data_IF_104351334208
#
_entry.id   IF_104351334208
#
_cell.length_a   1.000
_cell.length_b   1.000
_cell.length_c   1.000
_cell.angle_alpha   90.00
_cell.angle_beta   90.00
_cell.angle_gamma   90.00
#
_symmetry.space_group_name_H-M   'P 1'
#
loop_
_entity.id
_entity.type
_entity.pdbx_description
1 polymer ?
#
# COMPACT_ATOMS: atom_id res chain seq x y z
N UNK A 1 -51.02 5.94 25.83
CA UNK A 1 -51.84 5.86 24.88
C UNK A 1 -52.13 6.65 23.33
N UNK A 2 -51.97 5.95 22.21
CA UNK A 2 -52.02 6.38 20.93
C UNK A 2 -50.57 6.21 19.85
N UNK A 3 -50.43 4.72 19.58
CA UNK A 3 -50.10 4.49 18.68
C UNK A 3 -49.90 5.48 16.82
N UNK A 4 -49.36 5.45 15.79
CA UNK A 4 -49.48 5.55 14.84
C UNK A 4 -48.75 4.77 14.06
N UNK A 5 -48.99 4.22 12.83
CA UNK A 5 -48.66 2.97 12.00
C UNK A 5 -48.76 4.36 10.83
N UNK A 6 -47.19 4.25 10.42
CA UNK A 6 -47.60 5.04 8.52
C UNK A 6 -47.09 4.15 7.80
N UNK A 7 -47.82 3.48 7.29
CA UNK A 7 -47.92 2.57 6.01
C UNK A 7 -46.78 3.00 4.77
N UNK A 8 -45.97 1.83 4.33
CA UNK A 8 -45.27 1.84 3.03
C UNK A 8 -45.85 1.72 1.85
N UNK A 9 -45.70 2.38 0.91
CA UNK A 9 -46.19 2.28 -0.04
C UNK A 9 -44.49 1.52 -1.09
N UNK A 10 -45.23 0.88 -1.83
CA UNK A 10 -43.97 0.57 -2.96
C UNK A 10 -44.06 1.13 -4.09
N UNK A 11 -43.29 1.60 -4.69
CA UNK A 11 -43.47 1.85 -5.88
C UNK A 11 -42.41 1.08 -6.90
N UNK A 12 -43.38 -0.04 -7.47
CA UNK A 12 -42.83 -0.95 -9.15
C UNK A 12 -42.41 -0.42 -10.19
N UNK A 13 -41.52 -0.05 -10.80
CA UNK A 13 -41.21 0.71 -12.03
C UNK A 13 -40.53 -0.54 -12.74
N UNK A 14 -41.08 -0.82 -13.76
CA UNK A 14 -41.03 -1.90 -14.41
C UNK A 14 -40.86 -1.55 -16.04
N UNK A 15 -39.55 -1.79 -16.85
CA UNK A 15 -39.23 -1.19 -17.85
C UNK A 15 -38.82 -2.42 -18.91
N UNK A 16 -39.16 -2.47 -19.79
CA UNK A 16 -39.35 -3.39 -20.69
C UNK A 16 -38.06 -3.50 -21.77
N UNK A 17 -37.47 -4.40 -22.08
CA UNK A 17 -36.36 -4.62 -23.47
C UNK A 17 -37.53 -4.45 -24.71
N UNK A 18 -36.77 -4.03 -25.64
CA UNK A 18 -36.59 -4.27 -27.23
C UNK A 18 -35.02 -4.32 -27.71
N UNK A 19 -35.08 -5.65 -27.78
CA UNK A 19 -34.56 -5.87 -29.14
C UNK A 19 -34.73 -5.61 -30.30
N UNK A 20 -33.73 -4.86 -31.01
CA UNK A 20 -34.14 -5.36 -32.58
C UNK A 20 -32.75 -5.92 -33.34
N UNK A 21 -33.11 -7.00 -33.73
CA UNK A 21 -32.06 -7.57 -34.56
C UNK A 21 -32.24 -6.98 -36.51
N UNK A 22 -31.52 -6.96 -37.61
CA UNK A 22 -31.33 -6.71 -38.62
C UNK A 22 -30.56 -7.32 -39.24
N UNK A 23 -30.44 -8.40 -39.77
CA UNK A 23 -29.92 -9.31 -40.78
C UNK A 23 -30.22 -8.84 -41.88
N UNK A 24 -29.36 -9.31 -42.81
CA UNK A 24 -29.52 -9.59 -44.59
C UNK A 24 -28.43 -8.53 -45.07
N UNK A 25 -28.08 -9.05 -46.10
CA UNK A 25 -27.31 -9.81 -46.92
C UNK A 25 -26.48 -9.40 -48.00
N UNK A 26 -25.57 -10.22 -48.23
CA UNK A 26 -25.27 -10.98 -49.38
C UNK A 26 -25.75 -10.08 -50.75
N UNK A 27 -24.18 -10.56 -51.77
CA UNK A 27 -24.31 -11.29 -53.33
C UNK A 27 -22.92 -11.22 -53.79
N UNK A 28 -22.99 -12.04 -54.34
CA UNK A 28 -21.71 -12.40 -55.39
C UNK A 28 -21.80 -11.90 -56.63
N UNK A 29 -20.38 -11.48 -57.34
CA UNK A 29 -20.64 -12.19 -59.17
C UNK A 29 -18.60 -11.85 -59.14
N UNK A 30 -17.90 -13.27 -59.37
CA UNK A 30 -17.84 -14.03 -60.72
C UNK A 30 -16.45 -12.89 -61.88
N UNK A 31 -15.51 -13.81 -61.43
CA UNK A 31 -14.79 -14.36 -63.07
C UNK A 31 -14.12 -13.22 -63.61
N UNK A 32 -13.09 -13.35 -64.06
CA UNK A 32 -12.78 -13.95 -65.42
C UNK A 32 -10.84 -13.98 -65.25
N UNK A 33 -10.66 -15.18 -65.47
CA UNK A 33 -9.01 -15.55 -65.81
C UNK A 33 -8.56 -14.95 -67.18
N UNK A 34 -7.47 -14.57 -67.07
CA UNK A 34 -6.03 -15.21 -68.71
C UNK A 34 -4.76 -14.76 -68.16
N UNK A 35 -4.01 -16.15 -67.86
CA UNK A 35 -3.01 -16.43 -68.56
C UNK A 35 -1.67 -15.90 -69.01
N UNK A 36 -0.49 -16.51 -68.28
CA UNK A 36 0.95 -16.44 -68.95
C UNK A 36 1.90 -15.47 -69.21
N UNK A 37 3.22 -15.52 -68.49
CA UNK A 37 4.16 -14.92 -68.71
C UNK A 37 5.45 -15.78 -67.79
N UNK A 38 6.27 -16.34 -67.55
CA UNK A 38 7.64 -17.08 -67.52
C UNK A 38 8.13 -16.82 -66.77
N UNK A 39 8.75 -16.53 -65.48
CA UNK A 39 10.07 -17.42 -64.99
C UNK A 39 11.14 -15.61 -65.45
N UNK A 40 12.50 -15.78 -64.52
CA UNK A 40 12.65 -16.72 -63.14
C UNK A 40 13.12 -15.33 -62.11
N UNK A 41 13.38 -16.37 -60.91
CA UNK A 41 13.67 -16.49 -59.42
C UNK A 41 14.73 -14.99 -59.23
N UNK A 42 14.92 -14.80 -58.12
CA UNK A 42 15.57 -13.75 -57.48
C UNK A 42 15.13 -14.48 -55.58
N UNK A 43 16.01 -14.98 -55.10
CA UNK A 43 16.04 -15.51 -53.73
C UNK A 43 16.29 -14.50 -53.07
N UNK A 44 15.22 -13.53 -52.58
CA UNK A 44 15.68 -12.91 -51.04
C UNK A 44 14.99 -13.40 -49.82
N UNK A 45 15.64 -13.93 -49.12
CA UNK A 45 15.25 -14.42 -47.52
C UNK A 45 15.08 -12.87 -46.93
N UNK A 46 13.57 -13.59 -46.62
CA UNK A 46 13.07 -12.13 -45.84
C UNK A 46 13.23 -12.55 -44.71
N UNK A 47 13.74 -12.25 -43.73
CA UNK A 47 14.03 -12.39 -42.53
C UNK A 47 12.87 -12.02 -41.59
N UNK A 48 11.91 -13.33 -41.37
CA UNK A 48 11.37 -12.60 -40.70
C UNK A 48 11.39 -11.96 -39.47
N UNK A 49 11.56 -10.58 -39.25
CA UNK A 49 11.27 -10.45 -37.98
C UNK A 49 10.00 -10.71 -37.25
N UNK A 50 10.83 -11.62 -36.07
CA UNK A 50 9.10 -11.62 -34.91
C UNK A 50 9.30 -10.59 -34.57
N UNK A 51 8.24 -9.67 -34.53
CA UNK A 51 7.20 -8.86 -33.76
C UNK A 51 7.12 -9.52 -32.32
N UNK A 52 8.00 -8.98 -31.45
CA UNK A 52 7.93 -9.26 -30.29
C UNK A 52 7.34 -8.16 -29.65
N UNK A 53 6.07 -8.71 -29.51
CA UNK A 53 4.93 -8.14 -28.91
C UNK A 53 5.57 -7.31 -27.40
N UNK A 54 5.53 -5.93 -27.00
CA UNK A 54 5.96 -5.27 -25.87
C UNK A 54 4.87 -6.08 -24.24
N UNK A 55 6.17 -7.22 -24.12
CA UNK A 55 5.48 -7.25 -22.42
C UNK A 55 5.55 -7.02 -21.71
N UNK A 56 4.09 -6.33 -21.18
CA UNK A 56 3.63 -5.05 -20.29
C UNK A 56 4.27 -5.65 -19.18
N UNK A 57 5.13 -4.52 -18.57
CA UNK A 57 5.85 -4.92 -17.08
C UNK A 57 4.21 -5.44 -16.29
N UNK A 58 4.58 -6.43 -15.28
CA UNK A 58 3.61 -7.34 -14.20
C UNK A 58 4.22 -7.13 -12.88
N UNK A 59 3.20 -6.51 -12.08
CA UNK A 59 3.45 -6.51 -11.35
C UNK A 59 4.71 -7.79 -10.03
N UNK A 60 5.56 -7.71 -9.50
CA UNK A 60 6.30 -8.55 -8.97
C UNK A 60 5.54 -8.92 -7.79
N UNK A 61 4.82 -9.87 -7.46
CA UNK A 61 4.13 -11.01 -6.04
C UNK A 61 5.47 -10.85 -5.20
N UNK A 62 4.86 -11.04 -4.18
CA UNK A 62 5.62 -11.21 -2.75
C UNK A 62 6.03 -12.66 -2.97
N UNK A 63 7.14 -13.22 -2.44
CA UNK A 63 7.33 -14.79 -2.66
C UNK A 63 7.18 -14.77 -1.11
N UNK A 64 5.77 -15.78 -1.49
CA UNK A 64 4.93 -16.26 0.14
C UNK A 64 5.45 -17.20 0.94
N UNK A 65 6.63 -18.71 0.00
CA UNK A 65 7.23 -19.03 0.79
C UNK A 65 8.29 -18.70 1.84
N UNK A 66 9.04 -17.52 0.95
CA UNK A 66 9.96 -17.12 1.72
C UNK A 66 9.37 -16.31 2.76
N UNK A 67 8.71 -15.40 2.82
CA UNK A 67 7.59 -14.47 3.98
C UNK A 67 7.69 -15.43 4.94
N UNK A 68 6.84 -17.04 4.60
CA UNK A 68 6.22 -17.74 5.54
C UNK A 68 7.51 -18.38 6.69
N UNK A 69 8.34 -18.97 5.96
CA UNK A 69 9.94 -19.24 6.46
C UNK A 69 10.12 -18.44 7.55
N UNK A 70 10.54 -16.82 7.13
CA UNK A 70 11.56 -16.26 7.57
C UNK A 70 10.22 -15.74 8.79
N UNK A 71 9.14 -15.96 8.45
CA UNK A 71 8.34 -15.69 9.85
C UNK A 71 8.21 -16.92 11.08
N UNK A 72 8.20 -17.75 10.39
CA UNK A 72 8.33 -19.20 11.76
C UNK A 72 9.47 -19.07 11.97
N UNK A 73 10.86 -18.57 11.34
CA UNK A 73 12.07 -18.46 12.28
C UNK A 73 12.17 -17.29 12.99
N UNK A 74 11.60 -16.56 12.98
CA UNK A 74 11.92 -15.20 14.25
C UNK A 74 11.59 -15.57 15.22
N UNK A 75 12.49 -14.73 16.73
CA UNK A 75 12.36 -14.89 17.80
C UNK A 75 11.46 -14.99 18.67
N UNK A 76 11.42 -15.35 20.04
CA UNK A 76 10.20 -15.65 20.83
C UNK A 76 11.26 -14.98 22.10
N UNK A 77 10.95 -13.95 22.68
CA UNK A 77 11.04 -13.54 23.74
C UNK A 77 11.04 -14.32 25.39
N UNK A 78 11.33 -14.52 26.24
CA UNK A 78 11.66 -14.76 27.34
C UNK A 78 10.41 -14.26 28.22
N UNK A 79 9.87 -16.04 28.75
CA UNK A 79 8.79 -15.39 29.55
C UNK A 79 9.08 -14.12 30.69
N UNK A 80 10.60 -14.30 31.21
CA UNK A 80 10.38 -13.45 32.34
C UNK A 80 10.34 -11.59 31.73
N UNK A 81 10.82 -11.40 30.36
CA UNK A 81 10.70 -10.34 29.67
C UNK A 81 9.12 -9.99 29.24
N UNK A 82 8.60 -10.73 29.23
CA UNK A 82 6.80 -10.41 29.31
C UNK A 82 6.28 -10.47 30.32
N UNK A 83 6.57 -10.94 31.40
CA UNK A 83 6.09 -11.00 32.74
C UNK A 83 6.33 -9.41 33.61
N UNK A 84 7.63 -9.08 32.65
CA UNK A 84 7.95 -7.70 33.54
C UNK A 84 7.59 -6.82 32.79
N UNK A 85 6.72 -6.80 32.37
CA UNK A 85 6.30 -5.86 31.20
C UNK A 85 4.58 -5.73 30.96
N UNK A 86 3.95 -4.99 31.48
CA UNK A 86 2.51 -4.88 31.71
C UNK A 86 1.28 -4.82 30.26
N UNK A 87 2.26 -4.12 29.21
CA UNK A 87 1.33 -4.25 27.78
C UNK A 87 1.49 -5.98 27.13
N UNK A 88 2.85 -6.36 27.06
CA UNK A 88 3.37 -7.40 26.85
C UNK A 88 2.61 -8.62 27.24
N UNK A 89 2.47 -9.08 29.02
CA UNK A 89 1.69 -10.03 29.77
C UNK A 89 0.47 -9.62 29.55
N UNK A 90 -0.27 -8.83 29.26
CA UNK A 90 -1.97 -8.48 29.11
C UNK A 90 -2.30 -9.14 27.34
N UNK A 91 -1.31 -8.84 26.32
CA UNK A 91 -1.16 -9.47 24.96
C UNK A 91 -1.14 -11.21 25.23
N UNK A 92 0.09 -11.47 25.70
CA UNK A 92 0.07 -12.79 26.72
C UNK A 92 -1.11 -13.29 26.99
N UNK A 93 -1.37 -12.31 28.03
CA UNK A 93 -3.08 -13.23 28.38
C UNK A 93 -4.22 -13.28 28.07
N UNK A 94 -4.10 -12.59 26.76
CA UNK A 94 -5.53 -12.62 25.86
C UNK A 94 -4.73 -13.68 24.79
N UNK A 95 -3.71 -14.19 24.82
CA UNK A 95 -3.57 -15.07 23.44
C UNK A 95 -3.51 -14.55 22.60
N UNK A 96 -4.06 -13.56 22.09
CA UNK A 96 -3.39 -12.68 20.22
C UNK A 96 -3.32 -11.75 20.97
N UNK A 97 -2.71 -11.02 19.31
CA UNK A 97 -1.93 -9.76 19.54
C UNK A 97 -3.31 -8.88 18.08
N UNK A 98 -3.35 -7.81 19.07
CA UNK A 98 -4.60 -7.26 18.10
C UNK A 98 -4.01 -6.10 17.40
N UNK A 99 -4.36 -5.87 16.44
CA UNK A 99 -3.19 -4.87 15.58
C UNK A 99 -4.00 -4.32 14.17
N UNK A 100 -3.97 -2.68 14.64
CA UNK A 100 -4.32 -1.78 13.67
C UNK A 100 -3.60 -1.80 12.35
N UNK A 101 -3.77 -2.02 11.41
CA UNK A 101 -3.22 -1.84 10.63
C UNK A 101 -4.24 -1.70 8.48
N UNK A 102 -3.30 -1.83 7.36
CA UNK A 102 -4.12 -1.69 6.04
C UNK A 102 -4.25 -3.48 5.85
N UNK A 103 -5.08 -3.13 4.89
CA UNK A 103 -4.83 -4.51 4.12
C UNK A 103 -4.88 -4.31 2.33
N UNK A 104 -4.20 -3.19 1.91
CA UNK A 104 -4.61 -2.50 0.90
C UNK A 104 -2.72 -1.68 0.14
N UNK A 105 -1.76 -1.71 1.39
CA UNK A 105 -1.01 -1.75 0.80
C UNK A 105 0.35 -2.75 0.54
N UNK A 106 0.58 -2.61 -1.23
CA UNK A 106 1.26 -3.38 -2.09
C UNK A 106 2.46 -3.90 -1.40
N UNK A 107 3.35 -3.23 -0.63
CA UNK A 107 4.60 -3.65 -0.38
C UNK A 107 4.75 -3.66 0.92
N UNK A 108 3.60 -3.05 1.47
CA UNK A 108 3.72 -3.14 3.15
C UNK A 108 2.75 -4.07 4.05
N UNK A 109 1.62 -3.44 3.85
CA UNK A 109 0.03 -5.01 4.42
C UNK A 109 -0.41 -4.88 2.96
N UNK A 110 -0.74 -6.18 2.28
CA UNK A 110 -1.36 -6.19 1.45
C UNK A 110 -1.69 -7.76 1.89
N UNK A 111 -3.81 -8.06 1.88
CA UNK A 111 -4.26 -9.01 1.57
C UNK A 111 -4.36 -9.54 0.22
N UNK A 112 -3.96 -11.22 0.21
CA UNK A 112 -4.09 -11.33 -0.31
C UNK A 112 -5.24 -12.67 -0.50
N UNK A 113 -6.20 -12.05 -1.57
CA UNK A 113 -7.44 -13.08 -1.70
C UNK A 113 -7.65 -14.45 -1.59
N UNK A 114 -6.49 -14.75 -2.20
CA UNK A 114 -6.26 -16.36 -2.50
C UNK A 114 -6.08 -17.10 -1.73
N UNK A 115 -5.44 -16.59 -0.81
CA UNK A 115 -5.21 -17.69 0.97
C UNK A 115 -5.88 -16.58 1.80
N UNK A 116 -6.26 -15.97 1.60
CA UNK A 116 -6.64 -14.72 3.12
C UNK A 116 -5.77 -14.03 3.88
N UNK A 117 -4.14 -14.57 3.47
CA UNK A 117 -3.05 -14.09 3.91
C UNK A 117 -2.61 -12.62 3.91
N UNK A 118 -2.32 -11.95 4.58
CA UNK A 118 -1.81 -10.67 4.97
C UNK A 118 -0.06 -10.60 4.77
N UNK A 119 0.22 -9.56 3.53
CA UNK A 119 1.66 -9.85 3.47
C UNK A 119 2.41 -8.78 3.50
N UNK A 120 3.96 -8.62 3.40
CA UNK A 120 4.41 -7.05 3.47
C UNK A 120 5.27 -6.62 4.67
N UNK A 121 5.92 -5.71 4.61
CA UNK A 121 6.72 -5.10 5.19
C UNK A 121 6.08 -4.81 7.06
N UNK A 122 5.38 -4.31 6.72
CA UNK A 122 4.27 -3.95 8.09
C UNK A 122 3.75 -5.14 8.76
N UNK A 123 3.37 -5.80 7.59
CA UNK A 123 2.49 -7.24 8.18
C UNK A 123 3.22 -7.91 8.64
N UNK A 124 4.57 -8.22 8.28
CA UNK A 124 5.86 -9.01 8.53
C UNK A 124 5.85 -8.70 10.08
N UNK A 125 5.96 -7.28 10.32
CA UNK A 125 6.53 -6.89 11.75
C UNK A 125 5.36 -6.70 12.71
N UNK A 126 4.13 -7.07 12.71
CA UNK A 126 3.00 -7.47 13.57
C UNK A 126 3.15 -9.02 13.51
N UNK A 127 3.20 -9.79 12.51
CA UNK A 127 3.29 -11.36 12.89
C UNK A 127 5.06 -11.57 13.71
N UNK A 128 5.51 -10.99 13.26
CA UNK A 128 7.26 -11.37 14.24
C UNK A 128 6.50 -10.56 15.29
N UNK A 129 6.50 -9.72 15.83
CA UNK A 129 5.57 -9.32 16.67
C UNK A 129 4.69 -10.03 18.13
N UNK A 130 3.32 -10.88 17.22
CA UNK A 130 2.97 -12.13 17.78
C UNK A 130 3.89 -12.86 17.78
N UNK A 131 4.37 -13.51 16.92
CA UNK A 131 5.31 -14.87 17.62
C UNK A 131 6.27 -14.40 18.40
N UNK A 132 7.08 -12.94 18.71
CA UNK A 132 7.86 -12.78 19.77
C UNK A 132 7.17 -12.80 21.25
N UNK A 133 5.82 -12.60 21.27
CA UNK A 133 5.23 -12.43 22.67
C UNK A 133 4.31 -14.13 23.09
N UNK A 134 3.85 -14.39 21.69
CA UNK A 134 3.23 -15.57 21.65
C UNK A 134 3.61 -16.80 21.04
N UNK A 135 4.50 -17.14 20.63
CA UNK A 135 5.78 -18.46 20.25
C UNK A 135 4.89 -18.77 19.02
N UNK A 136 3.51 -17.72 17.98
CA UNK A 136 3.59 -18.18 16.93
C UNK A 136 2.70 -16.66 16.28
N UNK A 137 3.58 -16.63 15.01
CA UNK A 137 3.11 -15.33 14.38
C UNK A 137 1.73 -15.55 13.59
N UNK A 138 0.78 -16.25 13.64
CA UNK A 138 -0.56 -16.73 13.35
C UNK A 138 -1.44 -16.21 14.38
N UNK A 139 -0.97 -15.85 15.53
CA UNK A 139 -1.77 -15.09 16.53
C UNK A 139 -2.05 -13.79 17.14
N UNK A 140 -2.50 -13.16 15.40
CA UNK A 140 -2.70 -11.77 15.40
C UNK A 140 -4.70 -11.71 15.12
N UNK A 141 -5.29 -10.74 15.25
CA UNK A 141 -6.23 -10.08 14.58
C UNK A 141 -6.34 -8.77 14.40
N UNK A 142 -6.32 -8.32 13.19
CA UNK A 142 -6.05 -7.27 12.31
C UNK A 142 -7.56 -6.76 12.23
N UNK A 143 -7.77 -4.93 12.30
CA UNK A 143 -8.49 -4.19 12.45
C UNK A 143 -8.23 -3.36 11.41
N UNK A 144 -8.58 -3.37 10.01
CA UNK A 144 -8.71 -2.28 9.09
C UNK A 144 -8.55 -0.91 9.61
N UNK A 145 -7.65 0.30 9.51
CA UNK A 145 -7.42 1.38 9.84
C UNK A 145 -6.95 2.41 8.53
N UNK A 146 -7.38 3.59 8.35
CA UNK A 146 -6.87 4.40 7.54
C UNK A 146 -5.84 5.88 8.09
N UNK A 147 -5.66 6.65 7.79
CA UNK A 147 -4.55 7.63 8.68
C UNK A 147 -5.26 8.38 9.37
N UNK A 148 -6.65 8.71 9.13
CA UNK A 148 -7.64 9.34 10.34
C UNK A 148 -8.15 8.38 11.15
N UNK A 149 -7.98 7.44 11.19
CA UNK A 149 -8.46 6.56 12.28
C UNK A 149 -8.13 5.26 13.20
N UNK A 150 -6.72 5.19 12.76
CA UNK A 150 -5.06 4.56 13.58
C UNK A 150 -5.67 5.30 15.17
N UNK A 151 -5.36 6.62 15.68
CA UNK A 151 -5.32 6.96 16.41
C UNK A 151 -6.39 6.54 17.39
N UNK A 152 -7.86 6.86 17.23
CA UNK A 152 -8.51 6.48 17.21
C UNK A 152 -9.02 4.84 17.83
N UNK A 153 -8.63 3.84 17.41
CA UNK A 153 -8.83 2.33 17.80
C UNK A 153 -7.87 2.00 18.58
N UNK A 154 -6.31 2.81 19.12
CA UNK A 154 -5.05 2.91 20.13
C UNK A 154 -6.54 3.76 21.25
N UNK A 155 -6.62 4.58 21.17
CA UNK A 155 -7.03 5.53 22.23
C UNK A 155 -8.89 4.81 22.79
N UNK A 156 -9.24 4.33 21.90
CA UNK A 156 -10.14 3.26 22.48
C UNK A 156 -10.10 1.52 23.11
N UNK A 157 -8.95 1.70 22.76
CA UNK A 157 -8.17 0.08 23.52
C UNK A 157 -8.82 -1.32 22.06
N UNK A 158 -8.94 -0.83 21.21
CA UNK A 158 -10.20 -1.51 19.95
C UNK A 158 -8.62 -2.57 19.76
N UNK A 159 -7.14 -2.19 19.28
CA UNK A 159 -6.28 -3.20 19.29
C UNK A 159 -4.78 -2.63 20.55
N UNK A 160 -4.24 -3.35 20.26
CA UNK A 160 -2.76 -3.22 20.91
C UNK A 160 -1.61 -2.59 20.55
N UNK A 161 -1.68 -2.71 18.75
CA UNK A 161 -0.80 -1.73 18.50
C UNK A 161 -1.34 -1.58 16.94
N UNK A 162 -0.72 -0.75 16.37
CA UNK A 162 -0.86 0.22 15.03
C UNK A 162 0.24 0.08 13.98
N UNK A 163 0.20 -0.84 13.30
CA UNK A 163 1.43 -0.79 12.12
C UNK A 163 0.60 -0.59 10.71
N UNK A 164 0.93 1.28 10.12
CA UNK A 164 0.46 1.44 9.16
C UNK A 164 1.25 2.48 8.53
N UNK A 165 2.43 2.44 8.62
CA UNK A 165 3.30 3.15 8.10
C UNK A 165 3.22 4.38 8.29
N UNK A 166 3.28 4.36 9.73
CA UNK A 166 2.97 5.57 10.78
C UNK A 166 3.85 6.82 11.09
N UNK A 167 4.04 7.33 10.91
CA UNK A 167 5.09 9.00 11.01
C UNK A 167 4.79 9.32 12.08
N UNK A 168 6.03 9.27 13.26
CA UNK A 168 6.33 9.43 14.50
C UNK A 168 6.24 11.51 14.28
N UNK A 169 5.43 11.80 14.95
CA UNK A 169 5.01 13.50 15.03
C UNK A 169 4.89 13.98 16.30
N UNK A 170 5.26 15.01 16.94
CA UNK A 170 5.03 15.98 18.08
C UNK A 170 3.64 15.86 18.36
N UNK A 171 2.91 15.68 17.52
CA UNK A 171 1.79 15.76 17.75
C UNK A 171 0.69 14.62 17.74
N UNK A 172 1.40 13.45 17.35
CA UNK A 172 0.70 12.14 18.10
C UNK A 172 1.56 11.97 19.06
N UNK A 173 2.30 12.56 19.13
CA UNK A 173 3.12 11.90 20.61
C UNK A 173 2.90 12.35 21.75
N UNK A 174 1.54 13.35 21.50
CA UNK A 174 0.57 14.09 22.62
C UNK A 174 -0.34 13.02 22.91
N UNK A 175 -0.68 12.07 21.52
CA UNK A 175 -2.03 11.26 22.25
C UNK A 175 -1.91 9.48 22.00
N UNK A 176 -0.69 9.25 21.81
CA UNK A 176 -0.23 8.32 21.58
C UNK A 176 1.05 7.77 22.22
N UNK A 177 1.57 6.55 22.44
CA UNK A 177 3.13 6.02 22.06
C UNK A 177 3.70 5.42 21.24
N UNK A 178 4.28 6.02 20.87
CA UNK A 178 5.37 4.92 19.74
C UNK A 178 6.59 4.09 20.01
N UNK A 179 6.82 3.06 19.32
CA UNK A 179 8.34 2.15 19.47
C UNK A 179 8.52 2.49 17.81
N UNK A 180 9.98 2.34 17.93
CA UNK A 180 11.12 2.60 16.53
C UNK A 180 11.49 3.96 16.70
N UNK A 181 12.10 4.26 15.74
CA UNK A 181 11.40 4.20 14.03
C UNK A 181 11.94 2.99 13.84
N UNK A 182 10.83 2.01 12.81
CA UNK A 182 10.98 0.72 12.02
C UNK A 182 11.60 1.21 10.74
N UNK A 183 11.10 2.18 10.27
CA UNK A 183 11.32 2.60 8.66
C UNK A 183 11.59 4.22 8.44
N UNK A 184 12.16 4.39 7.35
CA UNK A 184 12.36 6.17 7.20
C UNK A 184 12.00 6.32 5.22
N UNK A 185 11.00 7.44 5.51
CA UNK A 185 11.07 7.74 4.11
C UNK A 185 11.25 9.15 3.90
N UNK A 186 10.69 9.40 2.67
CA UNK A 186 10.61 11.06 2.87
C UNK A 186 9.02 11.02 1.78
N UNK A 187 8.33 12.80 1.33
CA UNK A 187 7.39 13.03 0.86
C UNK A 187 7.98 12.71 -0.71
N UNK A 188 7.34 12.82 -1.56
CA UNK A 188 6.96 12.68 -3.43
C UNK A 188 5.85 12.97 -3.99
N UNK A 189 6.20 13.55 -5.06
CA UNK A 189 4.79 13.90 -6.17
C UNK A 189 4.38 13.09 -6.70
N UNK A 190 3.26 11.95 -6.72
CA UNK A 190 2.61 11.37 -8.09
C UNK A 190 2.23 12.05 -9.45
N UNK A 191 2.45 11.92 -10.40
CA UNK A 191 1.54 11.99 -11.21
C UNK A 191 1.67 10.67 -12.40
N UNK A 192 0.66 11.44 -13.39
CA UNK A 192 0.04 9.88 -14.79
C UNK A 192 1.81 9.98 -15.52
N UNK A 193 1.99 9.10 -15.84
CA UNK A 193 2.74 8.67 -16.76
C UNK A 193 2.72 9.30 -18.00
N UNK A 194 3.68 10.23 -18.38
CA UNK A 194 4.11 11.37 -19.44
C UNK A 194 3.09 12.63 -19.03
N UNK A 195 3.35 12.73 -17.62
CA UNK A 195 3.12 14.46 -17.25
C UNK A 195 4.12 15.41 -18.04
N UNK A 196 3.81 16.57 -17.92
CA UNK A 196 4.99 17.53 -18.58
C UNK A 196 4.63 18.64 -17.77
N UNK A 197 3.61 18.25 -17.19
CA UNK A 197 3.19 20.18 -16.58
C UNK A 197 3.81 19.90 -14.87
N UNK A 198 3.83 18.57 -13.94
CA UNK A 198 4.11 18.88 -12.90
C UNK A 198 5.75 17.82 -13.09
N UNK A 199 6.43 18.67 -12.43
CA UNK A 199 7.81 18.32 -12.88
C UNK A 199 8.73 18.32 -10.97
N UNK A 200 7.56 18.39 -9.80
CA UNK A 200 7.96 18.42 -8.73
C UNK A 200 7.36 19.16 -7.84
N UNK A 201 7.61 19.46 -6.60
CA UNK A 201 6.67 20.15 -5.20
C UNK A 201 6.69 21.78 -6.09
N UNK A 202 7.93 22.15 -6.47
CA UNK A 202 8.26 23.64 -6.34
C UNK A 202 7.14 24.17 -7.80
N UNK A 203 6.41 23.07 -8.76
CA UNK A 203 5.39 22.91 -9.76
C UNK A 203 3.94 23.25 -9.59
N UNK A 204 3.54 22.73 -8.49
CA UNK A 204 2.13 22.39 -7.58
C UNK A 204 1.34 23.66 -7.58
N UNK A 205 2.09 24.88 -7.34
CA UNK A 205 1.14 26.37 -7.74
C UNK A 205 0.40 26.03 -8.46
N UNK A 206 -1.03 26.74 -7.89
CA UNK A 206 -1.99 26.58 -8.79
C UNK A 206 -3.04 24.72 -9.23
N UNK A 207 -2.12 24.06 -8.62
CA UNK A 207 -2.63 22.49 -9.04
C UNK A 207 -3.40 22.18 -8.25
N UNK A 208 -4.03 21.21 -8.68
CA UNK A 208 -5.07 20.17 -7.63
C UNK A 208 -4.17 19.32 -7.34
N UNK A 209 -3.96 19.28 -6.11
CA UNK A 209 -3.35 18.14 -5.46
C UNK A 209 -3.90 17.51 -4.43
N UNK A 210 -3.94 16.13 -4.48
CA UNK A 210 -4.63 15.38 -3.60
C UNK A 210 -3.22 14.60 -2.11
N UNK A 211 -4.32 14.53 -1.26
CA UNK A 211 -3.53 13.73 -0.08
C UNK A 211 -4.27 13.27 0.69
N UNK A 212 -3.64 12.41 1.82
CA UNK A 212 -4.22 10.99 2.49
C UNK A 212 -5.26 12.39 3.64
N UNK A 213 -6.26 12.18 3.91
CA UNK A 213 -7.24 13.17 5.45
C UNK A 213 -6.36 12.36 6.37
N UNK A 214 -5.78 12.67 7.48
CA UNK A 214 -5.19 12.33 8.78
C UNK A 214 -3.45 11.82 8.90
N UNK A 215 -3.40 12.38 7.60
CA UNK A 215 -1.93 12.11 6.93
C UNK A 215 -0.89 12.84 7.28
N UNK A 216 0.57 13.04 7.45
CA UNK A 216 1.35 14.26 7.46
C UNK A 216 1.26 14.89 5.79
N UNK A 217 0.33 14.64 5.15
CA UNK A 217 0.60 15.46 3.37
C UNK A 217 -0.16 17.03 3.89
N UNK A 218 -1.09 17.20 4.29
CA UNK A 218 -2.43 18.51 4.57
C UNK A 218 -0.64 19.24 5.33
N UNK A 219 -0.08 19.33 6.16
CA UNK A 219 1.04 20.08 6.99
C UNK A 219 2.04 20.08 5.64
N UNK A 220 2.56 19.32 5.36
CA UNK A 220 3.74 19.16 4.42
C UNK A 220 3.27 20.31 3.06
N UNK A 221 2.44 19.85 2.77
CA UNK A 221 1.90 20.52 1.54
C UNK A 221 1.34 21.94 2.08
N UNK A 222 1.12 22.44 3.09
CA UNK A 222 0.82 23.92 3.63
C UNK A 222 2.33 24.79 3.41
N UNK A 223 3.18 23.99 3.98
CA UNK A 223 4.90 23.92 3.97
C UNK A 223 5.50 24.75 2.60
N UNK A 224 5.37 23.03 2.36
CA UNK A 224 6.42 23.41 0.99
C UNK A 224 5.35 23.72 -0.45
N UNK A 225 4.05 23.66 -0.51
CA UNK A 225 3.40 23.97 -1.92
C UNK A 225 2.23 24.35 -0.98
N UNK A 226 2.17 25.97 -0.88
CA UNK A 226 0.94 27.23 -0.22
C UNK A 226 0.29 27.40 -0.69
N UNK A 227 0.68 27.35 -2.36
CA UNK A 227 0.21 27.87 -3.18
C UNK A 227 -0.95 26.91 -3.90
N UNK A 228 -0.93 25.33 -3.64
CA UNK A 228 -1.57 24.35 -4.22
C UNK A 228 -2.46 24.12 -4.01
N UNK A 229 -4.05 23.58 -4.39
CA UNK A 229 -5.24 23.47 -4.00
C UNK A 229 -4.90 22.11 -3.69
N UNK A 230 -4.92 21.94 -2.36
CA UNK A 230 -5.25 20.54 -1.91
C UNK A 230 -6.76 19.99 -1.70
N UNK A 231 -6.71 18.92 -2.15
CA UNK A 231 -7.62 18.30 -1.61
C UNK A 231 -7.49 16.82 -1.22
N UNK A 232 -7.92 16.48 0.23
CA UNK A 232 -7.80 15.48 0.89
C UNK A 232 -9.11 14.43 0.61
N UNK A 233 -8.05 12.96 0.44
CA UNK A 233 -9.01 11.61 0.20
C UNK A 233 -8.96 10.81 1.50
N UNK A 234 -9.67 9.73 1.55
CA UNK A 234 -9.95 9.38 2.93
C UNK A 234 -8.95 7.76 3.00
N UNK A 235 -8.16 7.71 2.06
CA UNK A 235 -7.21 6.66 1.79
C UNK A 235 -6.41 6.70 0.54
N UNK A 236 -5.48 6.02 0.60
CA UNK A 236 -4.74 6.21 -0.87
C UNK A 236 -5.09 5.73 -2.03
N UNK A 237 -5.97 4.72 -1.95
CA UNK A 237 -7.09 4.45 -3.24
C UNK A 237 -7.51 5.15 -3.73
N UNK A 238 -8.29 6.03 -3.05
CA UNK A 238 -9.18 7.11 -3.67
C UNK A 238 -8.02 8.52 -4.27
N UNK A 239 -7.11 8.69 -3.45
CA UNK A 239 -6.28 9.86 -3.88
C UNK A 239 -5.48 9.41 -5.25
N UNK A 240 -5.83 8.03 -5.67
CA UNK A 240 -4.68 7.09 -7.28
C UNK A 240 -5.56 7.25 -8.01
N UNK A 241 -7.29 7.07 -7.28
CA UNK A 241 -7.85 6.95 -8.74
C UNK A 241 -8.52 8.54 -9.05
N UNK A 242 -8.37 9.31 -8.09
CA UNK A 242 -8.84 11.12 -8.31
C UNK A 242 -7.73 11.17 -9.30
N UNK A 243 -6.41 10.93 -9.33
CA UNK A 243 -5.36 11.22 -10.38
C UNK A 243 -5.79 10.68 -11.20
N UNK A 244 -5.76 9.06 -11.91
CA UNK A 244 -6.31 8.45 -12.40
C UNK A 244 -7.18 9.11 -13.37
N UNK A 245 -8.53 9.89 -12.97
CA UNK A 245 -9.25 10.05 -13.74
C UNK A 245 -9.44 11.80 -13.80
N UNK A 246 -8.30 12.36 -13.52
CA UNK A 246 -7.47 13.94 -14.05
C UNK A 246 -8.70 14.77 -13.29
N UNK A 247 -8.87 14.07 -12.28
CA UNK A 247 -9.51 15.11 -10.73
C UNK A 247 -8.98 16.23 -10.07
N UNK A 248 -7.53 15.63 -9.83
CA UNK A 248 -6.35 16.06 -9.72
C UNK A 248 -4.98 15.62 -10.09
N UNK A 249 -4.55 17.07 -10.27
CA UNK A 249 -3.06 17.13 -11.03
C UNK A 249 -1.99 16.20 -10.37
N UNK A 250 -2.03 15.84 -9.12
CA UNK A 250 -0.68 15.56 -8.67
C UNK A 250 -1.32 14.67 -7.37
N UNK A 251 -0.68 13.69 -6.86
CA UNK A 251 -0.52 13.12 -5.56
C UNK A 251 0.77 13.04 -4.55
N UNK A 252 0.56 13.67 -3.30
CA UNK A 252 1.65 13.94 -2.44
C UNK A 252 1.41 13.01 -1.46
N UNK A 253 2.25 12.13 -1.40
CA UNK A 253 2.39 11.54 0.21
C UNK A 253 3.86 10.62 -0.03
N UNK A 254 4.23 9.74 1.20
CA UNK A 254 5.31 8.84 1.30
C UNK A 254 5.61 8.68 -0.21
N UNK A 255 7.07 8.71 -0.54
CA UNK A 255 7.96 8.22 -1.28
C UNK A 255 7.28 6.27 -1.44
N UNK A 256 7.91 6.12 -0.37
CA UNK A 256 7.43 4.28 -0.38
C UNK A 256 6.46 4.17 -0.28
N UNK A 257 4.78 5.01 0.21
CA UNK A 257 3.46 4.65 -0.46
C UNK A 257 3.18 4.97 -1.91
N UNK A 258 3.89 5.75 -2.37
CA UNK A 258 4.21 6.41 -3.93
C UNK A 258 4.77 5.04 -4.99
N UNK A 259 6.04 4.58 -4.51
CA UNK A 259 6.03 3.29 -4.51
C UNK A 259 5.31 1.99 -4.89
N UNK A 260 4.46 1.84 -3.96
CA UNK A 260 3.30 0.66 -4.22
C UNK A 260 2.67 0.93 -5.20
N UNK A 261 1.96 2.33 -5.88
CA UNK A 261 1.31 2.86 -6.55
C UNK A 261 2.23 2.33 -8.07
N UNK A 262 3.61 2.72 -8.10
CA UNK A 262 4.21 2.14 -9.78
C UNK A 262 4.67 0.99 -9.41
N UNK A 263 5.18 0.32 -8.66
CA UNK A 263 5.01 -1.64 -8.48
C UNK A 263 4.04 -2.50 -8.87
N UNK A 264 2.72 -1.68 -8.24
CA UNK A 264 1.43 -2.29 -8.67
C UNK A 264 0.80 -2.45 -9.68
N UNK A 265 1.44 -0.84 -10.45
CA UNK A 265 0.66 -0.64 -11.94
C UNK A 265 1.26 -0.03 -12.90
N UNK A 266 2.51 -1.07 -13.03
CA UNK A 266 3.65 -0.50 -14.39
C UNK A 266 3.18 0.24 -15.30
N UNK A 267 4.33 1.65 -15.54
CA UNK A 267 3.68 2.62 -16.50
C UNK A 267 2.57 3.41 -16.67
N UNK A 268 1.66 3.29 -15.16
CA UNK A 268 0.84 4.04 -14.94
C UNK A 268 0.53 5.83 -14.68
N UNK A 269 1.88 5.28 -13.24
CA UNK A 269 2.67 6.81 -12.69
C UNK A 269 3.57 6.65 -12.61
N UNK A 270 4.21 7.56 -12.75
CA UNK A 270 5.62 8.49 -12.22
C UNK A 270 5.91 9.33 -11.18
N UNK A 271 7.20 9.39 -10.37
CA UNK A 271 7.33 10.60 -9.78
C UNK A 271 7.76 11.78 -10.43
N UNK A 272 7.04 12.82 -9.86
CA UNK A 272 7.81 13.97 -10.59
C UNK A 272 8.70 14.66 -9.69
N UNK A 273 10.12 14.99 -10.14
CA UNK A 273 11.12 15.65 -9.44
C UNK A 273 11.94 14.26 -7.87
N UNK A 274 13.01 15.51 -7.51
CA UNK A 274 12.83 14.51 -6.39
C UNK A 274 12.24 14.26 -4.53
N UNK A 275 12.60 13.57 -4.11
CA UNK A 275 11.77 13.59 -3.21
C UNK A 275 12.35 14.98 -1.95
N UNK A 276 11.04 15.15 -1.15
CA UNK A 276 10.99 16.55 -0.78
C UNK A 276 10.89 16.54 0.91
N UNK A 277 10.85 17.95 1.61
CA UNK A 277 10.88 17.81 2.92
C UNK A 277 11.76 16.85 4.19
N UNK A 278 11.16 17.09 5.28
CA UNK A 278 11.83 16.38 6.30
C UNK A 278 12.11 15.29 6.04
N UNK A 279 12.73 14.22 6.95
CA UNK A 279 12.67 12.34 6.95
C UNK A 279 11.49 12.42 7.55
N UNK A 280 10.55 11.34 7.39
CA UNK A 280 9.76 10.43 7.91
C UNK A 280 10.05 9.30 8.62
N UNK A 281 9.96 9.32 10.07
CA UNK A 281 10.16 8.19 10.60
C UNK A 281 8.74 7.61 10.73
N UNK A 282 8.37 6.36 10.02
CA UNK A 282 7.73 5.41 11.12
C UNK A 282 8.00 4.78 11.89
N UNK A 283 6.76 5.04 12.87
CA UNK A 283 6.86 3.64 14.69
C UNK A 283 5.27 3.03 14.54
N UNK A 284 5.75 2.15 15.42
CA UNK A 284 4.67 1.32 15.61
C UNK A 284 3.74 2.29 17.14
N UNK A 285 2.80 2.24 16.70
CA UNK A 285 1.71 3.06 16.97
C UNK A 285 0.91 1.79 18.55
N UNK A 286 1.41 2.87 19.80
CA UNK A 286 1.04 2.37 21.22
C UNK A 286 0.41 2.52 21.87
N UNK A 287 -0.75 2.41 22.63
CA UNK A 287 -1.68 3.34 23.80
C UNK A 287 -0.74 4.31 24.86
N UNK A 288 -1.33 5.39 25.25
CA UNK A 288 -0.17 6.48 25.46
C UNK A 288 0.07 6.34 26.58
N UNK A 289 1.04 6.14 27.17
CA UNK A 289 1.72 6.19 28.40
C UNK A 289 2.39 4.36 28.97
N UNK A 290 1.83 3.47 27.48
CA UNK A 290 2.07 2.43 27.45
C UNK A 290 3.78 1.97 27.33
N UNK A 291 4.03 1.27 28.73
CA UNK A 291 5.23 0.49 28.60
C UNK A 291 5.56 -0.77 27.58
N UNK A 292 4.64 -0.79 26.72
CA UNK A 292 5.10 -1.02 25.17
C UNK A 292 5.73 -0.97 24.65
N UNK A 293 6.07 0.60 24.58
CA UNK A 293 6.97 1.04 23.66
C UNK A 293 8.51 0.19 24.26
N UNK A 294 9.10 0.07 25.16
CA UNK A 294 9.91 -0.47 25.27
C UNK A 294 10.49 -1.72 25.02
N UNK A 295 9.46 -2.50 25.31
CA UNK A 295 9.48 -3.80 25.11
C UNK A 295 9.21 -3.92 23.49
N UNK A 296 8.25 -3.66 22.44
CA UNK A 296 8.35 -3.75 21.31
C UNK A 296 10.17 -2.93 20.82
N UNK A 297 10.52 -2.26 21.59
CA UNK A 297 11.96 -1.21 20.90
C UNK A 297 12.79 -2.28 20.67
N UNK A 298 12.69 -3.37 22.49
CA UNK A 298 13.69 -4.84 22.54
C UNK A 298 13.64 -5.40 20.87
N UNK A 299 12.19 -5.44 20.87
CA UNK A 299 11.84 -6.30 19.81
C UNK A 299 12.57 -5.88 18.30
N UNK A 300 12.17 -4.90 18.26
CA UNK A 300 12.82 -4.40 17.10
C UNK A 300 14.11 -4.01 16.53
N UNK A 301 14.83 -3.91 17.67
CA UNK A 301 16.48 -4.51 18.30
C UNK A 301 16.96 -6.14 17.75
N UNK A 302 16.02 -6.69 18.19
CA UNK A 302 16.31 -8.20 18.21
C UNK A 302 16.25 -8.49 16.88
N UNK A 303 15.30 -7.64 15.85
CA UNK A 303 15.05 -8.35 14.24
C UNK A 303 15.89 -7.53 13.59
N UNK A 304 16.67 -6.51 14.19
CA UNK A 304 17.65 -6.13 13.46
C UNK A 304 19.28 -6.59 13.13
N UNK A 305 19.52 -6.93 15.06
CA UNK A 305 20.85 -7.22 15.05
C UNK A 305 20.61 -9.16 14.81
N UNK A 306 19.15 -9.64 14.44
CA UNK A 306 19.61 -10.72 14.01
C UNK A 306 19.62 -10.80 12.41
N UNK A 307 19.14 -9.74 11.36
CA UNK A 307 19.00 -9.80 9.86
C UNK A 307 17.81 -10.29 10.04
N UNK A 308 17.19 -10.00 10.80
CA UNK A 308 15.67 -10.73 10.04
C UNK A 308 14.72 -9.53 9.47
N UNK A 309 15.20 -8.33 10.22
CA UNK A 309 14.78 -6.59 9.64
C UNK A 309 14.90 -6.87 8.30
N UNK A 310 16.40 -7.05 8.16
CA UNK A 310 16.97 -6.91 6.52
C UNK A 310 16.08 -7.92 5.86
N UNK A 311 16.54 -8.93 5.44
CA UNK A 311 15.43 -9.92 4.90
C UNK A 311 13.92 -9.64 4.97
N UNK A 312 13.40 -9.49 5.63
CA UNK A 312 11.79 -8.73 5.57
C UNK A 312 11.80 -8.02 4.66
N UNK A 313 12.77 -6.52 5.37
CA UNK A 313 12.53 -5.71 3.99
C UNK A 313 12.79 -6.29 1.97
N UNK A 314 14.02 -7.30 2.23
CA UNK A 314 14.48 -7.68 1.31
C UNK A 314 13.12 -8.50 0.14
N UNK A 315 12.36 -9.46 0.97
CA UNK A 315 11.12 -10.15 0.72
C UNK A 315 10.05 -8.88 -0.29
N UNK A 316 9.97 -8.12 0.89
CA UNK A 316 8.90 -7.30 0.88
C UNK A 316 8.76 -6.13 -0.29
N UNK A 317 10.03 -5.25 -0.02
CA UNK A 317 10.32 -4.17 -0.85
C UNK A 317 11.32 -4.46 -1.69
N UNK A 318 12.60 -5.12 -1.82
CA UNK A 318 13.82 -5.03 -2.23
C UNK A 318 13.60 -5.57 -3.43
N UNK A 319 12.97 -7.27 -3.68
CA UNK A 319 12.96 -7.96 -4.67
C UNK A 319 11.62 -7.56 -5.85
N UNK A 320 10.65 -6.62 -5.03
CA UNK A 320 9.64 -6.25 -5.81
C UNK A 320 9.41 -4.88 -6.52
N UNK A 321 10.76 -4.00 -6.00
CA UNK A 321 11.18 -2.92 -6.90
C UNK A 321 12.59 -2.90 -7.18
N UNK A 322 13.38 -3.92 -7.60
CA UNK A 322 14.29 -4.33 -8.08
C UNK A 322 15.73 -3.23 -6.91
N UNK A 323 15.40 -2.90 -6.05
CA UNK A 323 16.32 -2.66 -5.03
C UNK A 323 17.19 -3.69 -4.30
N UNK A 324 18.59 -3.85 -4.77
CA UNK A 324 19.06 -5.26 -4.16
C UNK A 324 19.54 -5.46 -3.12
N UNK A 325 19.76 -3.64 -2.15
CA UNK A 325 19.91 -4.08 -0.96
C UNK A 325 19.40 -3.39 0.22
N UNK A 326 19.07 -4.02 1.30
CA UNK A 326 17.89 -2.56 2.01
C UNK A 326 18.90 -1.76 2.59
N UNK A 327 18.45 -0.49 2.89
CA UNK A 327 19.12 0.48 3.76
C UNK A 327 19.09 -0.08 5.26
N UNK A 328 20.06 0.80 5.71
CA UNK A 328 20.58 0.74 6.92
C UNK A 328 18.95 1.15 7.90
N UNK A 329 18.87 0.24 8.57
CA UNK A 329 17.83 0.10 9.88
C UNK A 329 18.01 1.39 10.25
N UNK A 330 16.68 2.41 11.20
CA UNK A 330 16.52 4.06 11.44
C UNK A 330 17.12 3.47 12.91
N UNK A 331 18.10 4.50 13.34
CA UNK A 331 18.24 4.08 14.71
C UNK A 331 17.05 3.90 16.07
N UNK A 332 16.88 3.33 16.62
CA UNK A 332 15.51 3.22 17.17
C UNK A 332 16.11 4.25 18.52
N UNK A 333 15.15 4.90 19.02
CA UNK A 333 15.34 6.01 20.03
C UNK A 333 14.58 5.32 21.41
#
# INVERSE_FOLDING_TARGET
>A
MKKQLLKSTAVTAALALALSLAACGGASSTTTQSAAGTEPAAASSEAAAASETPVEPVAVAIDKDACDALLASGPVADDAAIEANSWAKAVKEAGVLRVGGTRTSFLFSQLDETDGGVRGFDAGLYQLLARYILGDETKYELTQVDSSTRESVLQSNQVDAVFATYSITPSRQEVISFAGPYYTSRQAVLVKAGNTEVTGVDSLAGKTVATQSGSTGPDILAEFAPEAVVQEFANDQEARLALEQGRVDAYVTDYTLLLNAIVKNPGTYEIAGDTFGPEDNYGIGLPLDSDGAAFVNEFLKTIEENGIWAELWQISLGDRTGIDTAPEAPAIG
#
